data_IF_392787688755
#
_entry.id   IF_392787688755
#
_cell.length_a   1.000
_cell.length_b   1.000
_cell.length_c   1.000
_cell.angle_alpha   90.00
_cell.angle_beta   90.00
_cell.angle_gamma   90.00
#
_symmetry.space_group_name_H-M   'P 1'
#
loop_
_entity.id
_entity.type
_entity.pdbx_description
1 polymer ?
#
# COMPACT_ATOMS: atom_id res chain seq x y z
N UNK A 1 -18.71 -7.53 33.17
CA UNK A 1 -17.95 -8.37 32.23
C UNK A 1 -17.47 -7.98 30.92
N UNK A 2 -16.62 -7.16 30.93
CA UNK A 2 -15.58 -6.43 32.33
C UNK A 2 -14.31 -7.72 32.33
N UNK A 3 -13.92 -7.83 31.40
CA UNK A 3 -12.64 -8.05 31.29
C UNK A 3 -11.34 -7.61 30.43
N UNK A 4 -10.00 -7.23 30.57
CA UNK A 4 -9.50 -6.73 30.22
C UNK A 4 -9.14 -5.18 29.92
N UNK A 5 -9.05 -4.59 30.90
CA UNK A 5 -8.64 -3.63 31.81
C UNK A 5 -7.69 -3.68 33.21
N UNK A 6 -6.26 -4.07 32.77
CA UNK A 6 -5.53 -3.49 33.71
C UNK A 6 -4.20 -4.69 33.69
N UNK A 7 -3.01 -4.57 33.12
CA UNK A 7 -2.37 -4.89 32.58
C UNK A 7 -1.01 -3.26 32.06
N UNK A 8 -0.58 -2.60 32.52
CA UNK A 8 0.70 -2.25 33.35
C UNK A 8 0.63 -0.70 34.25
N UNK A 9 0.42 -1.17 35.54
CA UNK A 9 1.69 0.13 35.55
C UNK A 9 3.08 -0.38 36.61
N UNK A 10 4.06 0.57 35.64
CA UNK A 10 5.18 0.51 36.24
C UNK A 10 5.74 1.97 36.75
N UNK A 11 5.75 1.90 37.47
CA UNK A 11 6.69 3.33 37.96
C UNK A 11 8.44 2.63 38.54
N UNK A 12 8.77 3.07 38.24
CA UNK A 12 10.14 3.37 39.06
C UNK A 12 11.53 3.52 37.43
N UNK A 13 11.63 4.72 37.52
CA UNK A 13 13.48 5.55 37.90
C UNK A 13 13.82 4.88 36.49
N UNK A 14 14.82 5.76 35.32
CA UNK A 14 16.24 5.93 35.20
C UNK A 14 16.72 4.68 34.05
N UNK A 15 16.64 5.21 32.50
CA UNK A 15 17.64 5.42 31.80
C UNK A 15 17.10 5.21 30.48
N UNK A 16 17.20 6.16 30.20
CA UNK A 16 16.96 6.79 28.80
C UNK A 16 16.99 5.25 27.64
N UNK A 17 15.80 4.94 26.88
CA UNK A 17 15.17 4.07 26.53
C UNK A 17 14.70 4.63 24.93
N UNK A 18 15.03 5.37 23.66
CA UNK A 18 14.37 5.63 23.18
C UNK A 18 13.14 4.43 22.37
N UNK A 19 11.92 4.54 22.64
CA UNK A 19 10.52 3.84 22.57
C UNK A 19 10.72 3.30 20.97
N UNK A 20 10.59 2.48 20.08
CA UNK A 20 10.86 2.86 19.02
C UNK A 20 9.65 3.51 18.17
N UNK A 21 9.82 4.85 17.17
CA UNK A 21 8.88 5.54 16.90
C UNK A 21 8.10 4.39 15.58
N UNK A 22 7.00 4.25 16.66
CA UNK A 22 5.87 3.18 15.77
C UNK A 22 4.78 4.37 15.03
N UNK A 23 4.31 4.21 14.34
CA UNK A 23 3.64 5.36 13.18
C UNK A 23 2.15 4.80 13.75
N UNK A 24 1.63 5.68 14.41
CA UNK A 24 0.49 5.78 15.26
C UNK A 24 -0.54 6.15 13.98
N UNK A 25 -1.19 5.52 13.51
CA UNK A 25 -2.46 6.04 12.90
C UNK A 25 -3.66 6.84 14.09
N UNK A 26 -4.04 8.18 13.04
CA UNK A 26 -5.10 8.58 13.96
C UNK A 26 -6.07 7.61 14.50
N UNK A 27 -6.78 7.30 15.81
CA UNK A 27 -8.04 6.92 15.86
C UNK A 27 -9.07 6.68 15.19
N UNK A 28 -9.21 7.93 14.70
CA UNK A 28 -10.79 8.65 14.16
C UNK A 28 -10.12 9.35 12.90
N UNK A 29 -10.47 8.74 11.24
CA UNK A 29 -10.83 9.91 10.28
C UNK A 29 -11.59 11.16 10.79
N UNK A 30 -10.74 12.13 9.81
CA UNK A 30 -11.94 13.10 8.96
C UNK A 30 -12.38 12.64 7.83
N UNK A 31 -13.70 12.17 7.83
CA UNK A 31 -14.19 12.33 6.63
C UNK A 31 -15.06 13.02 6.18
N UNK A 32 -14.43 13.73 4.82
CA UNK A 32 -15.16 14.66 3.64
C UNK A 32 -15.89 14.13 3.00
N UNK A 33 -16.48 15.18 2.52
CA UNK A 33 -17.63 14.96 1.13
C UNK A 33 -16.46 15.66 0.42
N UNK A 34 -15.76 14.91 -0.67
CA UNK A 34 -15.71 16.18 -1.93
C UNK A 34 -16.19 16.34 -2.76
N UNK A 35 -16.80 17.62 -2.83
CA UNK A 35 -18.13 17.85 -4.37
C UNK A 35 -17.53 17.86 -5.47
N UNK A 36 -16.04 18.29 -5.63
CA UNK A 36 -15.63 19.25 -7.02
C UNK A 36 -15.81 18.33 -8.18
N UNK A 37 -15.43 16.63 -7.91
CA UNK A 37 -14.93 16.13 -8.85
C UNK A 37 -16.17 14.61 -8.51
N UNK A 38 -16.90 14.61 -7.82
CA UNK A 38 -17.72 14.14 -7.72
C UNK A 38 -19.29 14.51 -8.54
N UNK A 39 -19.39 15.97 -8.36
CA UNK A 39 -20.18 16.93 -9.39
C UNK A 39 -19.65 17.28 -10.57
N UNK A 40 -18.54 17.07 -11.05
CA UNK A 40 -18.08 17.44 -12.37
C UNK A 40 -19.19 16.70 -13.56
N UNK A 41 -19.18 17.21 -14.46
CA UNK A 41 -19.25 17.43 -15.68
C UNK A 41 -19.17 15.68 -16.09
N UNK A 42 -20.05 14.82 -16.65
CA UNK A 42 -20.01 13.68 -17.09
C UNK A 42 -20.33 13.16 -18.58
N UNK A 43 -19.56 13.41 -19.87
CA UNK A 43 -17.50 13.18 -19.25
C UNK A 43 -17.33 14.80 -18.89
N UNK A 44 -16.17 14.34 -17.94
CA UNK A 44 -15.40 15.53 -17.67
C UNK A 44 -14.06 16.19 -19.24
N UNK A 45 -14.29 17.22 -19.68
CA UNK A 45 -13.51 17.37 -20.88
C UNK A 45 -12.22 18.08 -20.28
N UNK A 46 -11.76 18.00 -18.83
CA UNK A 46 -10.52 18.39 -18.61
C UNK A 46 -9.45 17.41 -18.18
N UNK A 47 -10.46 16.28 -17.49
CA UNK A 47 -10.12 14.74 -17.74
C UNK A 47 -10.10 13.53 -18.21
N UNK A 48 -8.83 13.35 -18.24
CA UNK A 48 -8.48 12.17 -19.55
C UNK A 48 -9.78 10.67 -19.12
N UNK A 49 -10.90 10.21 -19.73
CA UNK A 49 -11.89 9.66 -19.09
C UNK A 49 -11.40 8.03 -19.60
N UNK A 50 -11.58 7.55 -18.45
CA UNK A 50 -11.19 5.56 -18.81
C UNK A 50 -12.44 5.00 -20.13
N UNK A 51 -11.98 4.38 -20.82
CA UNK A 51 -13.05 3.28 -21.87
C UNK A 51 -14.38 3.22 -21.27
N UNK A 52 -15.25 3.46 -21.91
CA UNK A 52 -16.92 3.34 -21.82
C UNK A 52 -17.01 2.09 -21.75
N UNK A 53 -16.35 0.92 -22.61
CA UNK A 53 -16.54 -0.47 -22.78
C UNK A 53 -16.16 -1.21 -20.94
N UNK A 54 -14.95 -0.63 -20.29
CA UNK A 54 -15.15 -1.07 -18.76
C UNK A 54 -15.89 -1.19 -17.65
N UNK A 55 -16.14 -2.30 -17.72
CA UNK A 55 -17.52 -2.23 -16.63
C UNK A 55 -17.17 -2.42 -15.02
N UNK A 56 -17.04 -0.95 -14.76
CA UNK A 56 -16.74 -1.20 -13.05
C UNK A 56 -18.24 -0.38 -12.54
N UNK A 57 -18.26 -1.46 -11.00
CA UNK A 57 -19.18 -1.67 -10.32
C UNK A 57 -19.47 -0.37 -10.19
N UNK A 58 -20.74 0.91 -9.76
CA UNK A 58 -20.79 1.50 -9.13
C UNK A 58 -21.81 1.24 -8.28
N UNK A 59 -22.70 0.49 -7.98
CA UNK A 59 -23.68 0.45 -6.99
C UNK A 59 -23.88 -0.45 -5.68
N UNK A 60 -22.62 -1.12 -5.83
CA UNK A 60 -22.21 -1.97 -4.44
C UNK A 60 -21.65 -1.05 -3.92
N UNK A 61 -21.74 -1.40 -2.33
CA UNK A 61 -20.88 -0.65 -1.32
C UNK A 61 -19.41 -1.26 -0.96
N UNK A 62 -18.79 0.22 -0.98
CA UNK A 62 -17.37 0.29 -1.20
C UNK A 62 -16.65 -0.34 -0.01
N UNK A 63 -16.94 0.61 0.69
CA UNK A 63 -16.98 0.58 2.07
C UNK A 63 -16.78 -0.65 2.81
N UNK A 64 -15.58 -0.82 3.85
CA UNK A 64 -15.33 -2.43 4.42
C UNK A 64 -15.35 -3.63 3.53
N UNK A 65 -14.79 -3.33 2.49
CA UNK A 65 -14.43 -4.00 1.71
C UNK A 65 -13.09 -4.71 1.44
N UNK A 66 -12.34 -4.22 2.17
CA UNK A 66 -10.90 -4.15 2.54
C UNK A 66 -10.79 -4.92 4.28
N UNK A 67 -10.52 -6.26 4.71
CA UNK A 67 -10.07 -6.80 5.57
C UNK A 67 -8.79 -6.32 6.58
N UNK A 68 -9.34 -5.50 7.41
CA UNK A 68 -8.32 -5.26 8.43
C UNK A 68 -6.55 -6.10 7.70
N UNK A 69 -5.89 -5.47 8.07
CA UNK A 69 -4.22 -5.72 7.73
C UNK A 69 -3.40 -4.65 8.52
N UNK A 70 -1.93 -5.61 8.94
CA UNK A 70 -0.95 -4.86 9.57
C UNK A 70 -0.15 -4.72 8.80
N UNK A 71 0.18 -5.25 7.76
CA UNK A 71 1.49 -4.70 7.04
C UNK A 71 1.13 -5.08 5.69
N UNK A 72 2.26 -4.13 4.50
CA UNK A 72 1.93 -4.68 3.57
C UNK A 72 3.38 -4.40 3.05
N UNK A 73 4.01 -5.54 1.97
CA UNK A 73 5.16 -5.59 1.63
C UNK A 73 4.81 -5.51 0.30
N UNK A 74 5.75 -4.21 -0.40
CA UNK A 74 6.06 -4.21 -1.52
C UNK A 74 7.11 -4.40 -2.09
N UNK A 75 7.30 -5.96 -3.04
CA UNK A 75 8.21 -6.48 -3.53
C UNK A 75 8.75 -5.42 -5.09
N UNK A 76 10.04 -4.89 -5.10
CA UNK A 76 10.19 -4.53 -6.17
C UNK A 76 10.79 -5.45 -7.34
N UNK A 77 9.81 -5.34 -8.18
CA UNK A 77 9.78 -6.26 -9.28
C UNK A 77 10.37 -5.87 -11.13
N UNK A 78 10.66 -4.12 -10.58
CA UNK A 78 10.58 -3.06 -12.12
C UNK A 78 9.52 -3.51 -13.60
N UNK A 79 8.65 -4.47 -13.27
CA UNK A 79 7.58 -4.89 -14.09
C UNK A 79 6.19 -3.95 -13.77
N UNK A 80 5.49 -4.46 -14.73
CA UNK A 80 4.02 -3.48 -15.04
C UNK A 80 3.10 -4.33 -14.86
N UNK A 81 3.45 -5.80 -15.22
CA UNK A 81 2.27 -6.65 -15.26
C UNK A 81 2.75 -8.12 -14.39
N UNK A 82 2.01 -8.94 -13.75
CA UNK A 82 2.47 -10.15 -13.00
C UNK A 82 1.71 -11.50 -13.43
N UNK A 83 2.02 -12.22 -13.24
CA UNK A 83 1.69 -13.63 -13.43
C UNK A 83 0.09 -13.10 -12.76
N UNK A 84 -1.14 -14.06 -13.61
CA UNK A 84 -2.48 -13.67 -12.70
C UNK A 84 -2.94 -13.90 -11.36
N UNK A 85 -2.31 -14.70 -10.95
CA UNK A 85 -1.97 -15.67 -9.16
C UNK A 85 -0.60 -14.96 -8.92
N UNK A 86 0.01 -13.97 -8.01
CA UNK A 86 1.54 -13.89 -7.90
C UNK A 86 1.70 -14.51 -6.60
N UNK A 87 0.99 -15.34 -5.63
CA UNK A 87 0.77 -15.93 -4.35
C UNK A 87 1.19 -17.66 -5.21
N UNK A 88 0.26 -18.20 -6.44
CA UNK A 88 0.70 -19.20 -7.22
C UNK A 88 1.97 -19.37 -8.04
N UNK A 89 2.84 -18.31 -8.03
CA UNK A 89 3.90 -18.72 -8.88
C UNK A 89 4.87 -19.48 -8.11
N UNK A 90 5.21 -20.90 -8.67
CA UNK A 90 5.76 -21.81 -7.69
C UNK A 90 7.37 -21.54 -7.65
N UNK A 91 7.90 -21.21 -6.63
CA UNK A 91 9.63 -20.85 -6.18
C UNK A 91 9.62 -19.60 -6.40
N UNK A 92 8.61 -18.42 -6.26
CA UNK A 92 8.68 -17.10 -7.16
C UNK A 92 8.57 -16.60 -5.05
N UNK A 93 9.29 -15.65 -4.95
CA UNK A 93 9.45 -14.95 -3.27
C UNK A 93 7.62 -14.33 -3.30
N UNK A 94 6.79 -14.16 -3.91
CA UNK A 94 5.59 -13.74 -3.67
C UNK A 94 4.71 -14.83 -2.97
N UNK A 95 5.51 -15.87 -3.75
CA UNK A 95 4.02 -17.27 -3.24
C UNK A 95 5.06 -17.76 -1.84
N UNK A 96 6.41 -18.13 -1.63
CA UNK A 96 7.18 -18.62 -0.90
C UNK A 96 6.76 -17.40 0.58
N UNK A 97 6.39 -16.24 0.48
CA UNK A 97 5.85 -15.16 1.30
C UNK A 97 4.25 -15.53 1.74
N UNK A 98 3.52 -15.71 0.73
CA UNK A 98 2.22 -15.92 1.05
C UNK A 98 2.03 -17.36 2.18
N UNK A 99 2.89 -18.31 1.20
CA UNK A 99 2.94 -19.62 2.23
C UNK A 99 3.61 -19.76 3.69
N UNK A 100 4.45 -19.18 4.36
CA UNK A 100 5.22 -19.01 5.12
C UNK A 100 4.02 -18.30 6.29
N UNK A 101 3.61 -16.61 5.90
CA UNK A 101 2.80 -16.41 6.29
C UNK A 101 1.72 -17.05 6.71
N UNK A 102 0.87 -17.79 5.81
CA UNK A 102 -0.31 -18.76 6.28
C UNK A 102 -0.10 -19.48 7.08
N UNK A 103 1.32 -19.84 6.95
CA UNK A 103 1.37 -20.89 8.58
C UNK A 103 1.67 -20.71 9.61
N UNK A 104 1.69 -19.55 9.68
CA UNK A 104 2.01 -18.56 11.18
C UNK A 104 0.65 -17.91 11.85
N UNK A 105 0.66 -17.92 12.98
CA UNK A 105 -0.35 -16.82 13.45
C UNK A 105 0.12 -15.90 13.61
N UNK A 106 -0.34 -14.90 13.06
CA UNK A 106 -0.61 -12.91 13.29
C UNK A 106 -1.71 -12.44 12.67
N UNK A 107 -0.88 -11.44 12.52
CA UNK A 107 -1.82 -10.47 11.91
C UNK A 107 -1.84 -10.26 10.22
N UNK A 108 -2.96 -9.98 9.46
CA UNK A 108 -2.99 -10.25 8.12
C UNK A 108 -1.73 -9.46 7.60
N UNK A 109 -0.86 -10.21 6.87
CA UNK A 109 0.44 -9.10 6.08
C UNK A 109 -0.29 -9.19 4.55
N UNK A 110 0.04 -8.00 3.28
CA UNK A 110 -0.93 -7.82 2.37
C UNK A 110 0.52 -7.85 0.96
N UNK A 111 0.50 -8.57 0.21
CA UNK A 111 1.91 -9.25 -0.31
C UNK A 111 1.85 -8.06 -1.73
N UNK A 112 2.45 -7.34 -2.19
CA UNK A 112 2.01 -6.86 -3.78
C UNK A 112 3.53 -6.59 -4.39
N UNK A 113 3.76 -6.70 -5.91
CA UNK A 113 4.58 -6.71 -6.70
C UNK A 113 4.91 -5.04 -7.40
N UNK A 114 5.55 -4.58 -7.46
CA UNK A 114 5.38 -3.22 -7.73
C UNK A 114 7.08 -3.09 -8.68
N UNK A 115 6.12 -2.24 -9.71
CA UNK A 115 7.10 -1.63 -10.75
C UNK A 115 8.46 -0.81 -10.47
N UNK A 116 8.23 -0.65 -9.19
CA UNK A 116 9.62 0.02 -8.52
C UNK A 116 11.07 -0.55 -9.22
N UNK A 117 11.91 -0.02 -9.69
CA UNK A 117 13.15 -0.47 -10.38
C UNK A 117 14.06 -0.97 -9.29
N UNK A 118 14.30 -2.68 -9.51
CA UNK A 118 15.57 -3.08 -9.15
C UNK A 118 16.81 -2.86 -8.91
N UNK A 119 17.02 -2.49 -7.51
CA UNK A 119 18.72 -1.71 -7.63
C UNK A 119 19.72 -2.59 -8.23
N UNK A 120 20.69 -1.93 -9.33
CA UNK A 120 21.54 -2.36 -9.87
C UNK A 120 22.90 -3.32 -8.42
N UNK A 121 23.16 -4.15 -8.86
CA UNK A 121 24.35 -5.06 -8.26
C UNK A 121 23.24 -5.69 -7.22
N UNK A 122 22.28 -5.82 -6.84
CA UNK A 122 21.29 -7.20 -6.27
C UNK A 122 21.70 -8.55 -6.69
N UNK A 123 21.93 -9.70 -6.24
CA UNK A 123 22.33 -10.64 -6.70
C UNK A 123 21.17 -11.16 -7.15
N UNK A 124 21.31 -12.21 -8.35
CA UNK A 124 20.24 -13.27 -8.96
C UNK A 124 19.43 -14.03 -7.48
N UNK A 125 17.97 -13.92 -7.22
CA UNK A 125 17.40 -14.38 -6.29
C UNK A 125 17.83 -13.47 -4.77
N UNK A 126 18.10 -12.71 -4.90
CA UNK A 126 17.81 -11.37 -4.03
C UNK A 126 16.68 -10.16 -4.02
N UNK A 127 16.16 -9.80 -3.20
CA UNK A 127 14.77 -9.62 -3.60
C UNK A 127 15.35 -7.88 -2.80
N UNK A 128 14.24 -6.90 -3.37
CA UNK A 128 13.98 -5.68 -2.29
C UNK A 128 12.48 -5.71 -1.90
N UNK A 129 12.34 -5.61 -1.14
CA UNK A 129 10.76 -5.38 0.08
C UNK A 129 10.70 -4.10 0.84
N UNK A 130 10.22 -2.99 0.01
CA UNK A 130 9.80 -2.48 1.16
C UNK A 130 8.23 -2.66 2.31
N UNK A 131 8.56 -2.58 3.44
CA UNK A 131 7.53 -2.92 4.46
C UNK A 131 6.68 -1.28 5.04
N UNK A 132 5.40 -1.11 4.85
CA UNK A 132 4.78 -0.32 5.02
C UNK A 132 3.38 -1.05 6.03
N UNK A 133 3.55 0.30 7.04
CA UNK A 133 3.69 1.68 7.33
C UNK A 133 5.04 2.01 7.75
N UNK A 134 6.19 0.71 8.01
CA UNK A 134 7.60 1.19 8.72
C UNK A 134 7.93 2.26 7.95
N UNK A 135 7.87 2.25 6.70
CA UNK A 135 8.82 3.24 5.76
C UNK A 135 10.29 2.35 6.15
N UNK A 136 10.42 1.28 6.13
CA UNK A 136 11.49 0.41 5.69
C UNK A 136 12.00 -0.40 4.65
N UNK A 137 12.90 -0.14 3.80
CA UNK A 137 13.20 -0.53 2.86
C UNK A 137 14.69 -1.63 3.10
N UNK A 138 13.90 -2.75 2.99
CA UNK A 138 15.12 -4.29 3.13
C UNK A 138 15.32 -4.59 2.24
N UNK A 139 16.87 -5.18 1.82
CA UNK A 139 17.22 -5.65 1.05
C UNK A 139 17.85 -6.87 1.02
N UNK A 140 18.39 -7.98 -0.32
CA UNK A 140 19.06 -9.23 0.07
C UNK A 140 18.17 -10.43 0.74
N UNK A 141 16.76 -10.27 0.48
CA UNK A 141 15.81 -10.77 0.43
C UNK A 141 15.79 -12.13 -0.44
N UNK A 142 15.75 -13.23 0.13
CA UNK A 142 15.85 -14.77 -0.98
C UNK A 142 14.94 -15.62 -0.33
N UNK A 143 14.41 -16.36 -0.86
CA UNK A 143 13.90 -18.03 -0.35
C UNK A 143 14.73 -18.74 0.73
N UNK A 144 15.95 -18.67 1.03
CA UNK A 144 16.49 -19.55 1.83
C UNK A 144 16.31 -18.73 3.17
N UNK A 145 16.58 -17.26 3.37
CA UNK A 145 16.65 -16.29 4.59
C UNK A 145 15.11 -16.10 4.78
N UNK A 146 13.99 -16.08 4.15
CA UNK A 146 13.00 -15.74 4.65
C UNK A 146 11.93 -15.61 5.60
N UNK A 147 12.41 -17.22 6.17
CA UNK A 147 11.94 -16.98 7.82
C UNK A 147 12.67 -16.21 8.90
N UNK A 148 14.25 -15.73 8.72
CA UNK A 148 14.56 -14.75 9.66
C UNK A 148 14.33 -13.28 8.96
N UNK A 149 14.20 -13.25 7.57
CA UNK A 149 13.06 -11.95 7.63
C UNK A 149 12.12 -11.68 8.15
N UNK A 150 11.14 -12.95 8.08
CA UNK A 150 9.71 -12.70 8.83
C UNK A 150 9.86 -12.59 10.35
N UNK A 151 10.45 -13.64 10.81
CA UNK A 151 10.97 -12.93 12.40
C UNK A 151 11.26 -12.12 12.87
N UNK A 152 12.35 -11.14 11.67
CA UNK A 152 12.84 -9.79 12.60
C UNK A 152 12.22 -8.78 12.21
N UNK A 153 11.07 -8.97 10.93
CA UNK A 153 10.44 -7.41 10.31
C UNK A 153 9.11 -7.18 10.43
N UNK A 154 8.30 -8.54 10.26
CA UNK A 154 7.36 -8.70 10.68
C UNK A 154 6.36 -9.20 12.37
N UNK A 155 7.01 -10.37 13.06
CA UNK A 155 6.84 -11.33 14.03
C UNK A 155 7.61 -10.59 15.11
N UNK A 156 8.83 -9.80 14.94
CA UNK A 156 9.55 -9.15 16.15
C UNK A 156 10.21 -10.20 16.81
N UNK A 157 10.54 -11.25 16.65
CA UNK A 157 10.44 -12.37 17.00
C UNK A 157 12.40 -12.48 17.13
N UNK A 158 13.38 -13.11 18.02
CA UNK A 158 14.64 -12.83 18.51
C UNK A 158 15.76 -12.51 17.33
N UNK A 159 16.45 -11.52 17.29
CA UNK A 159 17.06 -11.56 15.97
C UNK A 159 17.78 -12.78 15.53
N UNK A 160 17.80 -13.21 14.43
CA UNK A 160 18.87 -14.09 13.92
C UNK A 160 19.73 -12.87 12.85
N UNK A 161 20.60 -13.26 13.33
CA UNK A 161 22.07 -12.82 12.33
C UNK A 161 22.54 -13.22 11.33
N UNK A 162 21.16 -12.31 10.21
CA UNK A 162 21.57 -12.15 8.62
C UNK A 162 21.98 -10.65 8.34
N UNK A 163 22.60 -10.91 7.03
CA UNK A 163 23.15 -9.30 6.81
C UNK A 163 21.85 -8.81 5.63
N UNK A 164 20.78 -8.94 5.90
CA UNK A 164 20.03 -7.88 5.20
C UNK A 164 20.71 -6.26 5.61
N UNK A 165 20.44 -5.99 4.02
CA UNK A 165 20.93 -4.22 4.00
C UNK A 165 19.50 -3.84 4.34
N UNK A 166 19.42 -3.03 5.50
CA UNK A 166 18.32 -2.11 5.94
C UNK A 166 18.70 -1.04 5.41
N UNK A 167 17.69 0.24 4.81
CA UNK A 167 17.59 1.30 5.10
C UNK A 167 15.87 1.81 5.49
N UNK A 168 16.26 2.27 6.47
CA UNK A 168 15.03 3.33 6.83
C UNK A 168 14.68 4.71 5.88
N UNK A 169 13.24 4.65 5.14
CA UNK A 169 13.00 5.58 4.10
C UNK A 169 12.70 7.16 4.69
N UNK A 170 13.21 8.19 4.58
CA UNK A 170 12.14 9.55 4.55
C UNK A 170 10.84 9.32 5.84
N UNK A 171 10.94 10.08 6.70
CA UNK A 171 9.05 10.11 7.56
C UNK A 171 8.29 10.75 6.60
N UNK A 172 8.54 11.84 6.15
CA UNK A 172 7.93 12.47 4.83
C UNK A 172 7.96 11.69 3.37
N UNK A 173 8.15 10.79 2.98
CA UNK A 173 7.96 9.98 1.77
C UNK A 173 6.38 9.08 1.84
N UNK A 174 5.76 9.43 1.03
CA UNK A 174 4.68 9.46 0.73
C UNK A 174 4.35 8.34 -0.30
N UNK A 175 3.09 7.27 -0.39
CA UNK A 175 3.47 6.22 -1.73
C UNK A 175 1.59 6.01 -1.98
N UNK A 176 1.67 6.70 -3.10
CA UNK A 176 0.84 6.31 -3.89
C UNK A 176 0.78 4.99 -4.94
N UNK A 177 0.09 3.69 -4.45
CA UNK A 177 -0.27 2.56 -4.77
C UNK A 177 -1.27 2.41 -5.93
N UNK A 178 -0.94 2.50 -6.96
CA UNK A 178 -2.21 1.93 -7.93
C UNK A 178 -2.16 0.81 -8.38
N UNK A 179 -3.67 0.02 -8.35
CA UNK A 179 -3.56 -1.50 -8.89
C UNK A 179 -3.31 -1.44 -10.44
N UNK A 180 -2.53 -2.22 -11.49
CA UNK A 180 -2.38 -2.28 -12.57
C UNK A 180 -2.02 -3.36 -13.35
N UNK A 181 -2.92 -4.36 -12.36
CA UNK A 181 -2.80 -6.14 -12.52
C UNK A 181 -3.48 -6.58 -13.41
N UNK A 182 -3.25 -6.02 -15.12
CA UNK A 182 -4.22 -6.68 -16.08
C UNK A 182 -4.37 -8.07 -16.87
N UNK A 183 -2.91 -8.57 -16.39
CA UNK A 183 -3.79 -10.20 -16.45
C UNK A 183 -4.51 -10.77 -15.62
N UNK A 184 -4.79 -10.59 -14.05
CA UNK A 184 -5.91 -10.18 -13.16
C UNK A 184 -7.24 -10.03 -13.12
N UNK A 185 -6.64 -8.87 -13.87
CA UNK A 185 -8.13 -7.79 -14.24
C UNK A 185 -8.07 -6.70 -15.36
N UNK A 186 -8.62 -7.26 -16.19
CA UNK A 186 -8.14 -6.38 -17.37
C UNK A 186 -8.35 -4.46 -17.07
N UNK A 187 -9.72 -4.56 -16.17
CA UNK A 187 -10.18 -3.12 -15.58
C UNK A 187 -8.85 -2.27 -14.73
N UNK A 188 -7.97 -2.53 -14.24
CA UNK A 188 -6.86 -2.29 -13.25
C UNK A 188 -5.89 -2.14 -14.10
N UNK A 189 -5.61 -3.04 -14.91
CA UNK A 189 -4.51 -2.89 -16.53
C UNK A 189 -4.77 -1.72 -17.21
N UNK A 190 -6.09 -1.26 -17.75
CA UNK A 190 -6.05 0.04 -18.38
C UNK A 190 -6.59 1.09 -17.74
N UNK A 191 -6.93 1.11 -16.24
CA UNK A 191 -7.41 2.48 -15.75
C UNK A 191 -6.09 3.03 -15.34
N UNK A 192 -5.10 1.83 -14.62
CA UNK A 192 -3.51 2.54 -13.95
C UNK A 192 -2.74 3.16 -14.51
N UNK A 193 -2.36 3.16 -15.66
CA UNK A 193 -1.89 4.03 -16.35
C UNK A 193 -2.69 5.32 -16.79
N UNK A 194 -3.96 5.44 -16.39
CA UNK A 194 -4.47 7.07 -16.92
C UNK A 194 -4.42 7.50 -15.35
N UNK A 195 -4.33 6.93 -14.26
CA UNK A 195 -4.16 7.29 -13.12
C UNK A 195 -2.72 7.94 -12.62
N UNK A 196 -2.09 7.01 -12.85
CA UNK A 196 -0.09 6.92 -12.46
C UNK A 196 -0.09 8.68 -13.68
N UNK A 197 -0.31 8.69 -14.76
CA UNK A 197 0.14 9.87 -15.54
C UNK A 197 -0.87 10.89 -14.74
N UNK A 198 -2.12 10.93 -14.44
CA UNK A 198 -2.72 11.95 -13.63
C UNK A 198 -2.17 12.67 -12.17
N UNK A 199 -1.61 11.47 -11.74
CA UNK A 199 -1.08 11.74 -10.09
C UNK A 199 0.55 12.35 -10.31
N UNK A 200 0.98 12.09 -11.22
CA UNK A 200 2.25 12.27 -11.70
C UNK A 200 1.87 14.39 -12.12
N UNK A 201 0.69 14.48 -12.74
CA UNK A 201 0.69 15.80 -13.06
C UNK A 201 0.61 16.53 -11.99
N UNK A 202 -0.68 16.33 -11.06
CA UNK A 202 -0.95 16.95 -9.88
C UNK A 202 0.73 17.06 -8.69
N UNK A 203 0.97 16.07 -8.62
CA UNK A 203 2.40 16.21 -7.81
C UNK A 203 3.47 16.79 -7.80
N UNK A 204 3.71 17.06 -9.26
CA UNK A 204 4.59 17.94 -10.24
C UNK A 204 3.99 19.44 -9.97
N UNK A 205 2.61 19.45 -10.04
CA UNK A 205 2.25 20.98 -10.42
C UNK A 205 2.27 21.50 -8.65
N UNK A 206 2.04 20.86 -7.61
CA UNK A 206 2.54 21.35 -6.24
C UNK A 206 3.88 21.01 -5.76
N UNK A 207 4.97 20.75 -6.51
CA UNK A 207 6.20 20.62 -6.10
C UNK A 207 6.26 19.83 -5.41
N UNK A 208 5.86 18.56 -5.31
CA UNK A 208 6.43 17.05 -3.93
C UNK A 208 6.52 16.27 -4.69
N UNK A 209 7.02 16.05 -6.29
CA UNK A 209 7.66 14.94 -6.75
C UNK A 209 8.68 13.80 -5.60
N UNK A 210 9.58 15.02 -5.18
CA UNK A 210 10.71 14.31 -4.47
C UNK A 210 10.40 13.70 -2.79
N UNK A 211 8.67 13.65 -3.04
CA UNK A 211 8.26 13.16 -1.37
C UNK A 211 6.99 12.47 -1.72
N UNK A 212 7.08 11.70 -3.27
CA UNK A 212 5.76 11.38 -3.47
C UNK A 212 6.21 9.94 -4.53
N UNK A 213 6.31 8.75 -3.71
CA UNK A 213 6.64 7.61 -4.69
C UNK A 213 5.11 6.98 -5.17
N UNK A 214 5.15 6.82 -7.16
CA UNK A 214 4.00 6.92 -7.43
C UNK A 214 4.06 5.30 -8.02
N UNK A 215 3.34 4.19 -7.37
CA UNK A 215 3.89 2.96 -7.99
C UNK A 215 2.66 2.23 -8.31
N UNK A 216 2.78 1.87 -9.98
CA UNK A 216 2.14 0.35 -10.10
C UNK A 216 2.04 -0.29 -9.10
N UNK A 217 1.15 -1.48 -8.73
CA UNK A 217 1.36 -2.24 -8.13
C UNK A 217 0.52 -3.95 -8.80
N UNK A 218 0.70 -4.70 -8.40
CA UNK A 218 -0.19 -6.52 -8.43
C UNK A 218 -1.37 -6.08 -7.91
N UNK A 219 -1.89 -7.25 -7.80
CA UNK A 219 -3.66 -6.86 -7.40
C UNK A 219 -3.53 -7.12 -5.87
N UNK A 220 -4.78 -6.21 -5.61
CA UNK A 220 -5.25 -5.12 -4.19
C UNK A 220 -5.89 -5.90 -4.14
N UNK A 221 -6.59 -6.74 -4.28
CA UNK A 221 -8.50 -7.33 -4.18
C UNK A 221 -9.39 -5.81 -5.00
N UNK A 222 -10.94 -5.84 -5.17
CA UNK A 222 -11.82 -5.24 -5.32
C UNK A 222 -11.86 -4.74 -6.80
N UNK A 223 -11.32 -5.47 -7.68
CA UNK A 223 -11.24 -5.29 -9.38
C UNK A 223 -12.55 -4.95 -9.91
N UNK A 224 -13.77 -5.20 -8.95
CA UNK A 224 -15.12 -5.08 -9.59
C UNK A 224 -15.30 -3.18 -9.41
N UNK A 225 -14.41 -2.65 -8.63
CA UNK A 225 -14.23 -1.21 -8.03
C UNK A 225 -12.92 -0.55 -9.15
N UNK A 226 -12.24 -0.87 -10.16
CA UNK A 226 -11.25 -0.42 -10.75
C UNK A 226 -11.22 1.19 -10.63
N UNK A 227 -9.86 1.46 -10.22
CA UNK A 227 -9.63 2.68 -9.99
C UNK A 227 -9.45 2.63 -8.50
N UNK A 228 -8.76 1.22 -8.42
CA UNK A 228 -8.07 0.66 -6.58
C UNK A 228 -6.55 1.38 -6.36
N UNK A 229 -6.49 2.33 -5.69
CA UNK A 229 -5.55 3.04 -5.05
C UNK A 229 -5.35 3.41 -3.34
N UNK A 230 -4.06 3.00 -3.34
CA UNK A 230 -3.54 2.96 -1.66
C UNK A 230 -2.74 4.37 -1.73
N UNK A 231 -3.04 4.51 -0.41
CA UNK A 231 -2.18 6.00 0.02
C UNK A 231 -1.37 5.70 1.43
N UNK A 232 -0.44 5.71 1.67
CA UNK A 232 0.47 5.75 2.74
C UNK A 232 1.32 7.11 2.98
N UNK A 233 1.40 7.67 3.95
CA UNK A 233 1.24 6.53 5.29
C UNK A 233 -0.38 6.59 6.05
N UNK A 234 -1.14 7.40 5.63
CA UNK A 234 -2.21 7.29 6.02
C UNK A 234 -2.98 5.46 5.66
N UNK A 235 -2.39 4.84 5.02
CA UNK A 235 -3.02 3.59 5.13
C UNK A 235 -4.31 3.30 4.38
N UNK A 236 -4.96 4.12 3.61
CA UNK A 236 -6.38 4.25 3.33
C UNK A 236 -6.37 3.60 1.70
N UNK A 237 -7.67 2.75 1.35
CA UNK A 237 -7.84 2.35 0.38
C UNK A 237 -8.94 3.30 -0.49
N UNK A 238 -8.30 3.11 -1.34
CA UNK A 238 -9.72 3.76 -2.39
C UNK A 238 -10.29 3.09 -3.67
N UNK A 239 -11.28 3.00 -4.02
CA UNK A 239 -11.98 2.32 -4.89
C UNK A 239 -12.37 3.38 -5.88
N UNK A 240 -13.20 3.15 -7.25
CA UNK A 240 -13.63 3.68 -8.23
C UNK A 240 -13.38 5.14 -8.62
N UNK A 241 -11.73 5.34 -7.87
CA UNK A 241 -11.02 6.37 -8.53
C UNK A 241 -10.86 6.86 -9.97
N UNK A 242 -10.85 8.17 -10.60
CA UNK A 242 -11.55 8.22 -11.71
C UNK A 242 -9.81 9.44 -11.53
N UNK A 243 -9.71 9.74 -12.67
CA UNK A 243 -8.58 10.73 -13.28
C UNK A 243 -9.14 12.54 -12.56
N UNK A 244 -10.38 12.33 -12.53
CA UNK A 244 -10.42 14.02 -11.69
C UNK A 244 -10.06 14.06 -10.45
N UNK A 245 -10.28 13.15 -9.42
CA UNK A 245 -9.99 12.90 -8.31
C UNK A 245 -8.42 12.95 -7.72
N UNK A 246 -7.67 12.75 -8.78
CA UNK A 246 -6.20 12.85 -8.34
C UNK A 246 -6.33 14.04 -7.29
N UNK A 247 -6.27 15.51 -8.04
CA UNK A 247 -6.15 16.24 -7.31
C UNK A 247 -6.82 16.46 -5.95
N UNK A 248 -7.45 15.78 -5.76
CA UNK A 248 -7.92 16.02 -4.41
C UNK A 248 -7.82 15.04 -2.92
N UNK A 249 -7.23 13.94 -4.07
CA UNK A 249 -6.47 12.94 -3.23
C UNK A 249 -5.48 13.20 -2.63
N UNK A 250 -4.81 14.07 -3.43
CA UNK A 250 -3.78 14.43 -3.07
C UNK A 250 -3.31 15.69 -2.16
N UNK A 251 -4.23 16.48 -2.32
CA UNK A 251 -4.49 17.75 -1.35
C UNK A 251 -5.22 17.20 0.15
N UNK A 252 -6.15 16.64 -0.08
CA UNK A 252 -7.44 16.27 1.05
C UNK A 252 -6.82 14.75 1.76
N UNK A 253 -6.32 13.82 0.81
CA UNK A 253 -5.68 12.68 2.08
C UNK A 253 -4.33 12.74 2.16
N UNK A 254 -3.36 13.15 1.01
CA UNK A 254 -2.22 12.79 1.28
C UNK A 254 -1.58 13.59 2.13
N UNK A 255 -1.88 15.43 2.01
CA UNK A 255 -1.48 16.38 2.57
C UNK A 255 -2.18 17.04 3.82
N UNK A 256 -3.27 16.75 3.67
CA UNK A 256 -4.29 16.95 4.81
C UNK A 256 -4.64 15.98 5.85
N UNK A 257 -4.65 14.80 5.24
CA UNK A 257 -4.91 13.78 5.93
C UNK A 257 -6.38 13.60 6.52
N UNK A 258 -7.39 13.89 5.43
CA UNK A 258 -9.16 14.21 4.99
C UNK A 258 -9.17 12.40 4.16
N UNK A 259 -10.19 11.86 4.57
CA UNK A 259 -10.85 10.67 3.81
C UNK A 259 -12.05 10.84 2.83
N UNK A 260 -11.96 11.11 1.38
CA UNK A 260 -12.69 11.35 0.60
C UNK A 260 -13.96 9.98 0.83
N UNK A 261 -15.12 9.60 1.30
CA UNK A 261 -16.15 8.94 2.28
C UNK A 261 -16.09 8.17 0.40
N UNK A 262 -16.80 9.15 -0.50
CA UNK A 262 -17.46 8.29 -1.53
C UNK A 262 -16.24 7.22 -2.26
N UNK A 263 -14.76 7.56 -2.07
CA UNK A 263 -14.02 6.37 -2.70
C UNK A 263 -13.80 5.52 -1.68
N UNK A 264 -13.66 5.69 -0.46
CA UNK A 264 -13.22 4.92 1.02
C UNK A 264 -13.76 3.47 0.41
N UNK A 265 -12.81 2.12 0.87
CA UNK A 265 -12.80 1.16 1.18
C UNK A 265 -12.83 0.68 2.56
N UNK A 266 -11.70 0.53 2.59
CA UNK A 266 -11.00 0.78 4.14
C UNK A 266 -9.96 0.89 4.59
N UNK A 267 -9.11 0.46 5.63
CA UNK A 267 -7.89 1.15 6.21
C UNK A 267 -6.95 0.29 6.30
N UNK A 268 -5.75 0.22 6.72
CA UNK A 268 -4.87 -0.38 7.86
C UNK A 268 -4.99 -0.68 8.69
N UNK A 269 -5.48 -1.01 9.81
CA UNK A 269 -5.95 -1.47 11.00
C UNK A 269 -5.37 -2.44 12.44
N UNK A 270 -4.65 -1.99 12.87
CA UNK A 270 -3.68 -2.76 13.78
C UNK A 270 -4.37 -3.39 15.56
#
# INVERSE_FOLDING_TARGET
>A
MSWFLNTIKRTLTGSGSAEPDTYSLPQDYDFIHESDCVNCENPCEEHKQFPSYLKIDREETMEGTVKPYFKQLLISTGKHDWAERIEEVEGSLPAELTKRIANRKGPRVIITNTNRKVPEGLKEGDHEIIILPDNKLVRNVNIENLDCFLDTYIYSEEQHMEEFEVKQLPKELSFILVCSHKRRDKRCGVTAPILVEEFLRVVKEKGIEEKVEILMVSHIGGHKFAGNVIIYPVGVWYGRVKSCHAQAIVEKTLLDEHIIQELYRGRLDW
#
